data_IF_381321988750
#
_entry.id   IF_381321988750
#
_cell.length_a   1.000
_cell.length_b   1.000
_cell.length_c   1.000
_cell.angle_alpha   90.00
_cell.angle_beta   90.00
_cell.angle_gamma   90.00
#
_symmetry.space_group_name_H-M   'P 1'
#
loop_
_entity.id
_entity.type
_entity.pdbx_description
1 polymer ?
#
# COMPACT_ATOMS: atom_id res chain seq x y z
N UNK A 1 -12.92 13.76 -15.26
CA UNK A 1 -13.07 15.56 -15.78
C UNK A 1 -11.40 15.76 -14.66
N UNK A 2 -10.93 15.71 -13.84
CA UNK A 2 -9.64 16.07 -13.36
C UNK A 2 -8.64 16.19 -14.05
N UNK A 3 -8.37 15.00 -14.48
CA UNK A 3 -7.20 14.93 -15.31
C UNK A 3 -7.21 15.54 -16.66
N UNK A 4 -8.71 15.76 -17.02
CA UNK A 4 -8.94 16.55 -18.49
C UNK A 4 -9.09 18.26 -18.30
N UNK A 5 -9.03 18.30 -17.03
CA UNK A 5 -8.81 19.54 -16.75
C UNK A 5 -7.27 20.17 -16.58
N UNK A 6 -6.38 18.99 -17.14
CA UNK A 6 -4.91 19.68 -16.42
C UNK A 6 -4.50 19.73 -15.25
N UNK A 7 -5.63 18.93 -14.41
CA UNK A 7 -5.56 18.77 -12.74
C UNK A 7 -4.84 17.30 -12.37
N UNK A 8 -3.53 17.51 -11.50
CA UNK A 8 -2.90 16.74 -10.55
C UNK A 8 -4.69 16.02 -9.61
N UNK A 9 -4.40 14.65 -10.06
CA UNK A 9 -5.46 13.64 -9.15
C UNK A 9 -4.51 13.20 -7.96
N UNK A 10 -5.02 13.53 -6.38
CA UNK A 10 -4.31 12.74 -5.57
C UNK A 10 -5.26 11.68 -5.02
N UNK A 11 -4.84 10.51 -5.64
CA UNK A 11 -5.93 9.09 -5.11
C UNK A 11 -5.78 8.43 -3.63
N UNK A 12 -7.10 8.58 -3.17
CA UNK A 12 -6.78 7.77 -1.90
C UNK A 12 -7.74 6.53 -2.05
N UNK A 13 -8.58 6.75 -2.84
CA UNK A 13 -9.74 5.32 -2.54
C UNK A 13 -9.00 4.38 -4.37
N UNK A 14 -8.63 3.49 -3.38
CA UNK A 14 -7.96 2.54 -4.47
C UNK A 14 -8.60 1.85 -5.37
N UNK A 15 -10.27 1.58 -4.45
CA UNK A 15 -10.88 1.25 -5.74
C UNK A 15 -11.57 1.57 -6.57
N UNK A 16 -11.46 2.93 -6.81
CA UNK A 16 -11.53 3.52 -8.25
C UNK A 16 -10.36 3.31 -9.42
N UNK A 17 -9.16 2.62 -8.59
CA UNK A 17 -8.22 2.40 -9.81
C UNK A 17 -8.41 0.90 -10.27
N UNK A 18 -8.89 0.01 -9.26
CA UNK A 18 -9.43 -1.93 -9.09
C UNK A 18 -10.41 -1.43 -10.22
N UNK A 19 -11.34 -0.65 -10.42
CA UNK A 19 -12.29 -0.41 -10.71
C UNK A 19 -12.37 0.26 -12.12
N UNK A 20 -11.41 1.36 -12.53
CA UNK A 20 -11.64 2.07 -13.58
C UNK A 20 -9.83 2.22 -14.47
N UNK A 21 -8.89 1.45 -13.30
CA UNK A 21 -7.73 1.87 -13.82
C UNK A 21 -7.08 1.99 -15.49
N UNK A 22 -8.11 1.19 -16.24
CA UNK A 22 -7.97 1.26 -17.70
C UNK A 22 -8.32 2.53 -18.33
N UNK A 23 -9.08 3.30 -17.64
CA UNK A 23 -9.36 4.39 -18.31
C UNK A 23 -8.58 6.16 -17.90
N UNK A 24 -7.94 5.74 -17.00
CA UNK A 24 -7.12 6.78 -16.22
C UNK A 24 -5.88 7.24 -16.78
N UNK A 25 -4.84 8.75 -16.97
CA UNK A 25 -3.82 8.42 -17.13
C UNK A 25 -2.78 8.30 -15.64
N UNK A 26 -2.34 7.26 -15.33
CA UNK A 26 -1.28 6.85 -14.33
C UNK A 26 -0.48 7.99 -13.96
N UNK A 27 -0.03 8.60 -15.37
CA UNK A 27 1.54 9.76 -15.08
C UNK A 27 0.51 11.00 -14.24
N UNK A 28 -0.98 10.83 -14.69
CA UNK A 28 -1.38 12.31 -13.98
C UNK A 28 -1.54 11.71 -11.96
N UNK A 29 -1.56 10.67 -11.64
CA UNK A 29 -2.01 10.36 -10.26
C UNK A 29 -0.85 10.30 -9.36
N UNK A 30 -0.97 11.24 -8.04
CA UNK A 30 -0.59 11.09 -6.73
C UNK A 30 -0.69 10.13 -5.92
N UNK A 31 -0.79 8.79 -5.65
CA UNK A 31 -1.32 8.11 -4.88
C UNK A 31 -1.02 8.39 -3.19
N UNK A 32 -1.99 8.45 -2.48
CA UNK A 32 -2.00 8.91 -0.83
C UNK A 32 -1.93 7.89 -0.02
N UNK A 33 -2.23 6.33 -0.37
CA UNK A 33 -1.43 5.23 -0.17
C UNK A 33 -0.21 4.95 0.62
N UNK A 34 0.13 4.74 1.44
CA UNK A 34 1.54 4.36 2.34
C UNK A 34 2.30 3.38 1.66
N UNK A 35 1.60 2.50 0.75
CA UNK A 35 2.35 1.42 0.26
C UNK A 35 3.02 2.22 -1.32
N UNK A 36 2.04 2.78 -1.53
CA UNK A 36 2.11 3.49 -2.89
C UNK A 36 2.91 4.88 -2.83
N UNK A 37 2.82 5.32 -2.01
CA UNK A 37 3.64 6.32 -1.41
C UNK A 37 5.15 6.57 -1.62
N UNK A 38 5.20 4.92 -1.14
CA UNK A 38 6.71 4.46 -0.65
C UNK A 38 7.31 3.71 -2.08
N UNK A 39 6.19 3.09 -2.62
CA UNK A 39 6.86 2.56 -4.04
C UNK A 39 7.15 3.81 -5.01
N UNK A 40 6.67 5.18 -4.97
CA UNK A 40 6.77 6.02 -5.98
C UNK A 40 7.96 6.56 -4.98
N UNK A 41 8.50 6.97 -4.46
CA UNK A 41 9.37 7.99 -3.87
C UNK A 41 10.78 6.66 -4.19
N UNK A 42 10.42 5.02 -4.02
CA UNK A 42 11.62 4.55 -4.31
C UNK A 42 11.88 4.41 -5.64
N UNK A 43 11.08 4.39 -6.67
CA UNK A 43 10.55 4.04 -8.11
C UNK A 43 11.34 5.28 -8.97
N UNK A 44 11.67 6.57 -7.93
CA UNK A 44 12.30 7.13 -8.68
C UNK A 44 13.62 7.60 -8.98
N UNK A 45 14.29 6.63 -8.43
CA UNK A 45 15.83 6.34 -8.86
C UNK A 45 15.97 6.18 -10.52
N UNK A 46 15.01 5.41 -11.11
CA UNK A 46 15.04 5.09 -12.65
C UNK A 46 16.09 3.67 -12.90
N UNK A 47 16.39 2.90 -11.55
CA UNK A 47 17.00 1.36 -11.65
C UNK A 47 15.65 0.61 -12.66
N UNK A 48 16.09 0.07 -13.60
CA UNK A 48 15.28 -0.92 -14.08
C UNK A 48 14.78 -1.73 -12.72
N UNK A 49 13.28 -1.96 -12.69
CA UNK A 49 12.85 -2.78 -11.82
C UNK A 49 12.42 -4.69 -12.01
N UNK A 50 12.60 -5.21 -10.96
CA UNK A 50 12.19 -6.36 -11.26
C UNK A 50 11.11 -6.95 -10.73
N UNK A 51 10.88 -6.45 -9.18
CA UNK A 51 9.88 -7.02 -8.37
C UNK A 51 9.36 -5.52 -7.53
N UNK A 52 7.96 -5.33 -7.12
CA UNK A 52 7.37 -4.14 -6.29
C UNK A 52 7.03 -5.38 -5.44
N UNK A 53 7.38 -5.15 -3.87
CA UNK A 53 6.71 -5.61 -2.60
C UNK A 53 5.94 -4.60 -1.84
N UNK A 54 4.44 -5.19 -1.11
CA UNK A 54 4.07 -3.86 -0.64
C UNK A 54 4.23 -5.44 1.03
N UNK A 55 3.68 -4.21 2.09
CA UNK A 55 3.74 -4.88 3.27
C UNK A 55 2.01 -4.98 3.86
N UNK A 56 1.90 -5.57 4.55
CA UNK A 56 0.49 -5.45 5.29
C UNK A 56 1.24 -6.05 6.33
N UNK A 57 -0.01 -5.33 7.73
CA UNK A 57 0.14 -5.58 9.37
C UNK A 57 -0.60 -7.29 9.56
N UNK A 58 -1.17 -7.93 8.47
CA UNK A 58 -1.80 -8.94 8.78
C UNK A 58 -2.96 -8.71 9.50
N UNK A 59 -3.77 -7.45 9.90
CA UNK A 59 -5.27 -7.36 9.68
C UNK A 59 -5.07 -7.64 11.79
N UNK A 60 -6.71 -7.88 12.01
CA UNK A 60 -7.14 -7.92 13.44
C UNK A 60 -7.10 -9.35 13.09
N UNK A 61 -7.10 -10.35 12.08
CA UNK A 61 -7.12 -11.82 12.34
C UNK A 61 -5.72 -12.38 12.11
N UNK A 62 -4.38 -11.72 12.13
CA UNK A 62 -3.32 -12.46 12.10
C UNK A 62 -2.91 -13.44 13.23
N UNK A 63 -3.11 -12.96 14.57
CA UNK A 63 -3.00 -14.04 15.37
C UNK A 63 -3.94 -15.01 15.83
N UNK A 64 -5.22 -15.07 15.09
CA UNK A 64 -6.72 -15.71 15.31
C UNK A 64 -6.51 -17.13 15.16
N UNK A 65 -6.27 -18.31 15.14
CA UNK A 65 -6.38 -19.47 14.59
C UNK A 65 -7.62 -20.14 13.78
N UNK A 66 -7.37 -20.64 12.59
CA UNK A 66 -8.15 -21.15 11.62
C UNK A 66 -9.49 -21.34 11.83
N UNK A 67 -9.28 -22.45 13.19
CA UNK A 67 -10.72 -22.84 13.67
C UNK A 67 -11.60 -21.66 14.60
N UNK A 68 -10.93 -20.70 14.93
CA UNK A 68 -11.66 -19.40 15.18
C UNK A 68 -12.17 -18.59 14.96
N UNK A 69 -11.76 -18.56 13.19
CA UNK A 69 -11.88 -17.38 12.11
C UNK A 69 -14.05 -17.87 11.55
N UNK A 70 -14.34 -18.73 12.40
CA UNK A 70 -15.65 -19.09 12.11
C UNK A 70 -16.92 -18.46 12.72
N UNK A 71 -16.04 -17.92 13.99
CA UNK A 71 -17.09 -17.29 15.36
C UNK A 71 -16.57 -15.77 15.35
N UNK A 72 -16.27 -15.25 14.29
CA UNK A 72 -15.35 -13.96 14.33
C UNK A 72 -16.45 -12.67 14.47
N UNK A 73 -16.34 -11.43 14.94
CA UNK A 73 -17.57 -10.66 14.46
C UNK A 73 -16.99 -9.70 13.55
N UNK A 74 -17.85 -8.69 12.60
CA UNK A 74 -17.57 -7.67 12.40
C UNK A 74 -17.04 -6.47 13.24
N UNK A 75 -17.07 -6.43 14.66
CA UNK A 75 -16.25 -5.89 15.84
C UNK A 75 -15.26 -6.72 15.61
N UNK A 76 -14.82 -7.60 15.53
CA UNK A 76 -14.02 -8.58 16.05
C UNK A 76 -12.89 -7.59 14.95
N UNK A 77 -13.31 -7.74 13.53
CA UNK A 77 -12.37 -6.73 12.01
C UNK A 77 -11.95 -5.66 12.07
N UNK A 78 -13.19 -4.88 13.22
CA UNK A 78 -12.69 -3.04 13.25
C UNK A 78 -11.06 -3.02 14.55
N UNK A 79 -10.59 -4.46 14.95
CA UNK A 79 -9.48 -4.24 15.64
C UNK A 79 -8.32 -4.19 14.96
N UNK A 80 -8.19 -2.88 14.29
CA UNK A 80 -6.84 -2.99 13.71
C UNK A 80 -5.31 -2.99 14.33
N UNK A 81 -4.39 -3.61 14.60
CA UNK A 81 -3.40 -3.46 15.37
C UNK A 81 -2.35 -1.97 15.56
N UNK A 82 -2.34 -1.39 14.68
CA UNK A 82 -1.22 -0.20 13.99
C UNK A 82 -2.05 0.97 13.86
N UNK A 83 -3.40 1.10 12.77
CA UNK A 83 -3.55 1.72 12.31
C UNK A 83 -5.19 2.36 12.41
N UNK A 84 -5.12 3.71 13.32
CA UNK A 84 -6.78 4.35 13.27
C UNK A 84 -6.91 4.78 11.86
N UNK A 85 -8.22 3.72 11.37
CA UNK A 85 -8.70 4.10 10.10
C UNK A 85 -10.18 4.19 9.94
N UNK A 86 -11.11 4.44 8.39
CA UNK A 86 -12.35 3.98 8.39
C UNK A 86 -12.82 2.69 8.47
N UNK A 87 -14.42 2.66 8.65
CA UNK A 87 -14.65 0.95 8.94
C UNK A 87 -14.53 -0.12 7.65
N UNK A 88 -14.64 0.62 6.26
CA UNK A 88 -14.65 -0.82 5.50
C UNK A 88 -12.62 -0.90 5.03
N UNK A 89 -12.13 0.19 5.58
CA UNK A 89 -10.92 -0.52 5.16
C UNK A 89 -10.10 -1.26 6.33
N UNK A 90 -10.58 -1.12 7.44
CA UNK A 90 -10.69 -1.64 8.52
C UNK A 90 -11.02 -3.25 8.30
N UNK A 91 -12.56 -3.38 8.11
CA UNK A 91 -12.76 -4.42 7.47
C UNK A 91 -12.01 -5.37 6.47
N UNK A 92 -11.45 -4.55 5.48
CA UNK A 92 -10.78 -5.19 4.18
C UNK A 92 -9.27 -5.65 4.40
N UNK A 93 -8.74 -4.71 5.38
CA UNK A 93 -7.33 -4.97 6.01
C UNK A 93 -7.51 -6.39 6.77
N UNK A 94 -8.57 -6.84 7.97
CA UNK A 94 -8.90 -7.67 8.47
C UNK A 94 -8.97 -9.19 7.46
N UNK A 95 -9.38 -9.10 6.11
CA UNK A 95 -9.92 -10.06 5.20
C UNK A 95 -8.52 -10.24 4.67
N UNK A 96 -7.89 -9.25 4.17
CA UNK A 96 -6.55 -9.05 3.22
C UNK A 96 -7.52 -8.73 1.84
N UNK A 97 -8.39 -8.12 1.66
CA UNK A 97 -9.04 -7.37 0.58
C UNK A 97 -7.97 -6.18 0.08
N UNK A 98 -8.33 -5.05 0.83
CA UNK A 98 -7.09 -4.25 1.01
C UNK A 98 -5.63 -4.09 0.36
N UNK A 99 -5.41 -5.27 0.76
CA UNK A 99 -3.36 -5.65 -0.09
C UNK A 99 -4.34 -6.14 -1.41
N UNK A 100 -4.84 -7.23 -1.62
CA UNK A 100 -5.10 -7.82 -2.66
C UNK A 100 -5.87 -6.11 -4.12
N UNK A 101 -6.46 -5.22 -3.46
CA UNK A 101 -6.50 -3.96 -4.11
C UNK A 101 -5.26 -3.39 -4.56
N UNK A 102 -4.68 -2.85 -3.20
CA UNK A 102 -3.35 -2.26 -3.44
C UNK A 102 -2.28 -3.36 -4.22
N UNK A 103 -1.89 -4.67 -4.78
CA UNK A 103 -1.37 -4.97 -5.71
C UNK A 103 -2.22 -4.94 -6.96
N UNK A 104 -3.63 -4.74 -7.27
CA UNK A 104 -4.17 -4.18 -8.20
C UNK A 104 -3.84 -2.75 -8.71
N UNK A 105 -3.77 -1.94 -7.97
CA UNK A 105 -3.59 -0.67 -7.71
C UNK A 105 -2.31 -0.11 -8.06
N UNK A 106 -1.25 -0.93 -7.64
CA UNK A 106 0.51 -1.07 -8.19
C UNK A 106 0.46 -1.49 -9.35
N UNK A 107 -0.22 -2.52 -10.38
CA UNK A 107 -0.34 -2.68 -11.16
C UNK A 107 -1.01 -1.60 -12.20
N UNK A 108 -1.67 -0.91 -11.94
CA UNK A 108 -2.24 0.19 -12.41
C UNK A 108 -1.72 1.68 -12.40
N UNK A 109 -0.89 1.60 -11.16
CA UNK A 109 -0.09 2.53 -11.01
C UNK A 109 1.44 2.41 -11.96
N UNK A 110 1.83 1.75 -11.72
CA UNK A 110 3.49 1.26 -12.11
C UNK A 110 3.84 0.77 -13.63
N UNK A 111 2.70 -0.38 -13.76
CA UNK A 111 2.52 -1.09 -15.05
C UNK A 111 3.27 -2.35 -14.89
N UNK A 112 4.00 -2.99 -13.43
CA UNK A 112 4.85 -4.26 -13.42
C UNK A 112 3.67 -5.09 -12.69
N UNK A 113 3.91 -5.92 -13.76
CA UNK A 113 3.31 -7.37 -13.36
C UNK A 113 3.61 -8.13 -11.63
N UNK A 114 5.06 -8.58 -11.74
CA UNK A 114 5.75 -9.29 -10.41
C UNK A 114 5.88 -7.82 -9.39
N UNK A 115 4.29 -8.34 -8.91
CA UNK A 115 3.89 -7.86 -7.71
C UNK A 115 3.99 -8.92 -6.40
N UNK A 116 4.56 -8.85 -5.33
CA UNK A 116 4.84 -9.46 -3.99
C UNK A 116 4.07 -8.63 -2.93
N UNK A 117 3.23 -9.45 -2.16
CA UNK A 117 2.83 -9.10 -0.76
C UNK A 117 3.11 -9.72 0.33
N UNK A 118 4.11 -8.94 1.84
CA UNK A 118 3.98 -9.90 2.25
C UNK A 118 4.00 -9.04 4.04
N UNK A 119 3.62 -10.25 5.31
CA UNK A 119 3.41 -9.60 6.22
C UNK A 119 4.50 -9.14 6.10
N UNK A 120 4.52 -7.88 7.24
CA UNK A 120 5.62 -6.82 8.02
C UNK A 120 4.33 -6.18 9.50
N UNK A 121 4.56 -6.98 10.62
CA UNK A 121 3.88 -7.06 11.89
C UNK A 121 3.83 -5.23 12.37
N UNK A 122 4.95 -4.76 12.20
CA UNK A 122 4.88 -3.75 12.52
C UNK A 122 4.16 -2.28 11.93
N UNK A 123 3.99 -2.29 10.76
CA UNK A 123 3.23 -1.78 9.65
C UNK A 123 4.65 -0.16 9.53
N UNK A 124 5.86 -0.64 9.98
CA UNK A 124 6.65 0.49 9.83
C UNK A 124 7.65 0.18 8.16
N UNK A 125 8.00 -1.07 7.56
CA UNK A 125 8.49 -1.23 6.35
C UNK A 125 6.96 -1.08 5.27
N UNK A 126 6.62 -0.09 4.62
CA UNK A 126 5.31 0.08 3.49
C UNK A 126 5.68 -0.87 2.21
N UNK A 127 6.76 -0.33 1.41
CA UNK A 127 6.87 -0.77 0.67
C UNK A 127 8.51 -1.14 0.44
N UNK A 128 8.65 -2.66 -0.89
CA UNK A 128 10.33 -2.66 -1.25
C UNK A 128 10.21 -2.35 -2.85
N UNK A 129 11.27 -2.18 -3.02
CA UNK A 129 11.75 -2.60 -4.80
C UNK A 129 12.87 -3.90 -4.76
N UNK A 130 12.50 -4.38 -5.91
CA UNK A 130 13.59 -5.33 -5.81
C UNK A 130 14.23 -4.70 -7.50
N UNK A 131 14.85 -4.57 -7.68
CA UNK A 131 15.93 -4.27 -9.04
C UNK A 131 17.14 -4.92 -9.82
N UNK A 132 16.60 -5.10 -11.26
CA UNK A 132 17.43 -6.09 -12.28
C UNK A 132 18.80 -5.89 -11.94
N UNK A 133 19.51 -5.25 -11.42
CA UNK A 133 20.88 -5.32 -10.63
C UNK A 133 21.05 -6.32 -9.47
N UNK A 134 19.92 -6.53 -9.31
CA UNK A 134 19.68 -7.61 -7.60
C UNK A 134 20.20 -6.29 -6.42
N UNK A 135 20.14 -5.62 -6.63
CA UNK A 135 20.03 -4.96 -5.29
C UNK A 135 17.96 -4.53 -5.08
N UNK A 136 17.89 -3.83 -3.80
CA UNK A 136 16.66 -4.20 -2.86
C UNK A 136 16.97 -2.88 -2.24
N UNK A 137 15.95 -1.73 -2.55
CA UNK A 137 15.15 -0.36 -1.69
C UNK A 137 14.44 -0.60 -1.09
N UNK A 138 14.11 0.52 0.27
CA UNK A 138 12.67 -0.21 1.45
C UNK A 138 12.17 0.99 1.67
N UNK A 139 11.29 1.44 1.34
CA UNK A 139 10.61 2.87 2.46
C UNK A 139 10.01 2.32 3.85
N UNK A 140 10.44 3.24 4.90
CA UNK A 140 10.26 2.98 6.03
C UNK A 140 9.66 4.36 6.38
N UNK A 141 8.90 4.50 7.04
CA UNK A 141 7.87 5.61 8.23
C UNK A 141 7.17 5.01 8.93
N UNK A 142 6.66 5.95 9.61
CA UNK A 142 5.57 5.95 11.02
C UNK A 142 3.92 5.89 10.14
N UNK A 143 3.37 4.80 11.04
CA UNK A 143 2.04 4.57 10.97
C UNK A 143 1.29 5.96 10.89
N UNK A 144 1.69 6.97 9.44
CA UNK A 144 0.78 8.33 9.13
C UNK A 144 0.36 8.76 8.16
N UNK A 145 -0.14 8.77 7.92
CA UNK A 145 -0.56 9.57 6.62
C UNK A 145 -0.66 11.13 6.28
N UNK A 146 -0.06 11.68 6.93
CA UNK A 146 0.59 12.84 7.18
C UNK A 146 1.64 12.97 6.01
N UNK A 147 2.84 12.07 5.92
CA UNK A 147 3.68 11.99 4.99
C UNK A 147 3.05 12.13 3.71
N UNK A 148 2.32 11.29 3.11
CA UNK A 148 1.72 11.19 1.62
C UNK A 148 0.96 11.72 1.31
N UNK A 149 -0.12 12.64 2.56
CA UNK A 149 -0.56 13.73 2.03
C UNK A 149 -0.02 14.82 1.91
N UNK A 150 0.98 15.05 2.35
CA UNK A 150 2.02 16.48 2.51
C UNK A 150 2.88 16.64 1.21
N UNK A 151 3.32 15.19 1.10
CA UNK A 151 3.86 15.18 -0.82
C UNK A 151 2.75 15.24 -1.70
N UNK A 152 2.15 15.17 -1.99
CA UNK A 152 0.71 15.00 -2.10
C UNK A 152 0.04 17.00 -2.97
N UNK A 153 0.35 17.61 -1.53
CA UNK A 153 -0.56 18.49 -1.46
C UNK A 153 0.45 19.40 -2.20
N UNK A 154 1.82 19.27 -1.27
CA UNK A 154 2.50 20.36 -0.94
C UNK A 154 4.11 20.24 -2.35
N UNK A 155 3.96 19.13 -2.47
CA UNK A 155 5.27 18.49 -3.67
C UNK A 155 5.09 19.09 -4.77
N UNK A 156 5.76 19.45 -5.59
CA UNK A 156 6.09 19.42 -6.86
C UNK A 156 6.53 17.66 -7.61
N UNK A 157 5.50 16.48 -8.14
CA UNK A 157 6.01 15.84 -9.00
C UNK A 157 6.32 14.99 -7.49
N UNK A 158 5.32 15.19 -6.64
CA UNK A 158 5.49 14.38 -5.04
C UNK A 158 7.26 14.75 -4.39
N UNK A 159 7.60 16.03 -4.74
CA UNK A 159 8.67 16.08 -3.60
C UNK A 159 8.18 17.23 -3.24
N UNK A 160 8.46 17.40 -1.71
CA UNK A 160 8.93 18.67 -0.93
C UNK A 160 10.11 19.53 -1.19
N UNK A 161 9.93 20.71 -1.55
CA UNK A 161 11.14 21.45 -1.15
C UNK A 161 11.95 21.67 0.34
N UNK A 162 12.26 20.74 0.65
CA UNK A 162 12.68 20.90 2.28
C UNK A 162 13.74 20.80 2.13
N UNK A 163 14.50 22.25 3.16
CA UNK A 163 16.00 22.11 3.22
C UNK A 163 16.62 21.65 4.34
N UNK A 164 17.63 21.09 4.22
CA UNK A 164 18.50 20.77 5.56
C UNK A 164 18.16 21.28 7.14
N UNK A 165 17.26 22.68 7.19
CA UNK A 165 17.29 23.06 8.23
C UNK A 165 15.93 22.89 8.13
N UNK A 166 15.04 23.03 7.72
CA UNK A 166 13.53 22.51 7.83
C UNK A 166 14.01 20.82 8.58
N UNK A 167 14.75 20.26 7.80
CA UNK A 167 14.66 18.93 8.41
C UNK A 167 14.89 18.68 10.70
N UNK A 168 15.38 19.66 10.47
CA UNK A 168 15.64 20.00 12.27
C UNK A 168 14.84 20.84 12.85
N UNK A 169 13.92 21.35 12.18
CA UNK A 169 12.97 22.77 13.01
C UNK A 169 11.35 22.41 12.08
N UNK A 170 11.20 21.77 11.70
CA UNK A 170 10.22 21.12 10.62
C UNK A 170 9.29 19.99 9.95
N UNK A 171 9.92 18.92 10.58
CA UNK A 171 9.54 17.83 10.25
C UNK A 171 8.65 17.41 9.69
N UNK A 172 7.43 16.90 9.01
CA UNK A 172 6.38 16.87 8.58
C UNK A 172 5.57 15.98 9.03
N UNK A 173 6.43 14.89 9.66
CA UNK A 173 6.50 13.17 10.68
C UNK A 173 7.67 13.38 11.47
N UNK A 174 7.57 12.84 12.86
CA UNK A 174 8.93 12.61 12.96
C UNK A 174 9.83 11.62 12.60
N UNK A 175 10.66 11.47 12.59
CA UNK A 175 11.74 10.14 12.06
C UNK A 175 11.86 9.07 12.82
N UNK A 176 11.48 7.54 12.45
CA UNK A 176 12.11 6.61 13.28
C UNK A 176 12.85 6.59 14.00
N UNK A 177 12.99 6.36 15.05
CA UNK A 177 13.90 5.71 15.72
C UNK A 177 14.60 4.43 15.21
N UNK A 178 15.40 4.21 14.41
CA UNK A 178 16.14 3.02 14.33
C UNK A 178 16.95 1.95 15.11
N UNK A 179 17.06 3.03 16.48
CA UNK A 179 17.85 2.11 17.33
C UNK A 179 16.49 1.06 18.00
N UNK A 180 15.02 1.59 17.82
CA UNK A 180 14.27 1.02 18.42
C UNK A 180 13.57 -0.21 17.38
N UNK A 181 14.31 0.20 16.67
CA UNK A 181 13.55 -1.48 15.25
C UNK A 181 14.67 -2.68 15.57
N UNK A 182 13.87 -3.51 16.63
CA UNK A 182 14.87 -4.64 16.73
C UNK A 182 14.78 -5.78 15.89
N UNK A 183 13.39 -5.55 15.61
CA UNK A 183 12.92 -7.11 14.57
C UNK A 183 12.25 -6.68 13.66
N UNK A 184 12.27 -6.39 12.66
CA UNK A 184 11.54 -6.15 11.12
C UNK A 184 11.98 -7.59 10.61
N UNK A 185 10.46 -8.05 10.74
CA UNK A 185 10.18 -9.73 9.95
C UNK A 185 9.49 -9.59 8.95
N UNK A 186 9.80 -10.25 8.14
CA UNK A 186 8.52 -10.70 7.01
C UNK A 186 8.19 -12.05 6.74
N UNK A 187 6.77 -12.31 6.36
CA UNK A 187 6.42 -13.13 6.27
C UNK A 187 5.44 -13.41 5.34
N UNK A 188 4.77 -14.69 4.89
CA UNK A 188 3.97 -15.06 3.70
C UNK A 188 2.74 -14.91 4.14
N UNK A 189 1.73 -14.33 2.92
CA UNK A 189 0.43 -14.28 3.27
C UNK A 189 -0.44 -15.51 3.22
N UNK A 190 -1.07 -16.04 4.31
CA UNK A 190 -1.67 -17.54 4.71
C UNK A 190 -3.03 -17.52 3.71
N UNK A 191 -2.73 -18.32 2.52
CA UNK A 191 -3.72 -18.06 1.88
C UNK A 191 -4.89 -18.89 2.58
N UNK A 192 -5.05 -20.05 3.14
CA UNK A 192 -5.92 -20.70 3.82
C UNK A 192 -6.79 -19.73 5.02
N UNK A 193 -6.14 -18.95 5.58
CA UNK A 193 -6.52 -17.83 6.29
C UNK A 193 -6.95 -16.68 6.01
N UNK A 194 -6.54 -16.90 4.59
CA UNK A 194 -7.10 -14.96 3.49
C UNK A 194 -7.46 -15.63 2.39
N UNK A 195 -8.36 -16.05 1.95
CA UNK A 195 -9.06 -16.90 0.64
C UNK A 195 -8.86 -16.24 -0.17
N UNK A 196 -9.33 -14.67 0.10
CA UNK A 196 -9.43 -13.69 -1.02
C UNK A 196 -8.19 -13.23 -1.44
N UNK A 197 -6.91 -13.35 -0.78
CA UNK A 197 -5.69 -13.49 -1.84
C UNK A 197 -5.23 -14.42 -2.58
N UNK A 198 -5.83 -15.39 -2.50
CA UNK A 198 -5.58 -16.20 -4.00
C UNK A 198 -5.72 -15.94 -5.05
N UNK A 199 -6.76 -15.20 -5.09
CA UNK A 199 -6.97 -14.67 -6.71
C UNK A 199 -6.16 -13.17 -6.92
N UNK A 200 -5.23 -13.35 -6.16
CA UNK A 200 -4.18 -12.09 -6.53
C UNK A 200 -3.26 -12.42 -8.41
N UNK A 201 -2.75 -13.44 -8.58
CA UNK A 201 -2.44 -13.91 -10.26
C UNK A 201 -3.20 -13.80 -10.82
N UNK A 202 -4.69 -14.19 -10.64
CA UNK A 202 -5.42 -14.28 -11.54
C UNK A 202 -5.69 -12.89 -12.25
N UNK A 203 -5.81 -12.10 -10.98
CA UNK A 203 -6.43 -10.89 -11.18
C UNK A 203 -5.31 -9.76 -11.48
N UNK A 204 -3.66 -10.54 -11.44
CA UNK A 204 -2.90 -9.61 -12.23
C UNK A 204 -2.72 -9.82 -13.83
N UNK A 205 -3.66 -11.40 -14.19
CA UNK A 205 -2.95 -11.62 -15.55
C UNK A 205 -4.85 -11.03 -16.29
N UNK A 206 -5.31 -11.12 -15.62
CA UNK A 206 -6.80 -10.47 -15.90
C UNK A 206 -6.94 -9.22 -14.83
N UNK A 207 -6.74 -7.72 -15.20
CA UNK A 207 -7.19 -6.95 -14.26
C UNK A 207 -8.77 -6.60 -13.77
N UNK A 208 -9.67 -6.99 -15.04
CA UNK A 208 -11.15 -6.75 -15.33
C UNK A 208 -11.38 -7.05 -14.42
N UNK A 209 -10.76 -8.11 -13.69
CA UNK A 209 -11.49 -9.59 -12.54
C UNK A 209 -11.12 -8.07 -11.02
N UNK A 210 -10.35 -7.17 -10.99
CA UNK A 210 -10.51 -6.63 -10.04
C UNK A 210 -12.29 -5.81 -9.87
N UNK A 211 -12.72 -5.37 -11.09
CA UNK A 211 -13.98 -4.52 -10.73
C UNK A 211 -15.01 -5.78 -10.39
N UNK A 212 -15.20 -7.19 -10.47
CA UNK A 212 -15.86 -8.28 -9.52
C UNK A 212 -15.76 -8.62 -8.35
N UNK A 213 -14.27 -8.77 -8.38
CA UNK A 213 -13.69 -8.59 -6.93
C UNK A 213 -14.48 -7.30 -5.99
N UNK A 214 -14.32 -5.96 -6.37
CA UNK A 214 -14.96 -4.70 -5.67
C UNK A 214 -16.18 -4.82 -5.44
N UNK A 215 -16.83 -5.31 -6.51
CA UNK A 215 -18.34 -5.67 -6.47
C UNK A 215 -19.18 -6.60 -5.66
N UNK A 216 -18.31 -7.32 -5.71
CA UNK A 216 -18.54 -8.62 -4.15
C UNK A 216 -17.89 -8.22 -3.08
N UNK A 217 -16.96 -7.69 -2.64
CA UNK A 217 -16.83 -6.81 -1.54
C UNK A 217 -17.36 -5.79 -0.82
#
# INVERSE_FOLDING_TARGET
KTQELGKRLCLANKESLVAGGKFLDRGAINPIDSEHFGLKFLLANKTPVARLVITASGGAFYKTPLKALKNVTASDALKHPNWSMGAKITIDSATMANKLFEVLEAFWLYGVRDIEALIERTSTVHALVEFADGSTAAHLSKTDMILAIAHAILGEDGALNLSAADAKNGQIVPNLDLKTLKNIKFGEINLKKYPIFSLKDQALQNPDLGVAINAAN
#
